data_IF_960352189684
#
_entry.id   IF_960352189684
#
_cell.length_a   1.000
_cell.length_b   1.000
_cell.length_c   1.000
_cell.angle_alpha   90.00
_cell.angle_beta   90.00
_cell.angle_gamma   90.00
#
_symmetry.space_group_name_H-M   'P 1'
#
loop_
_entity.id
_entity.type
_entity.pdbx_description
1 polymer ?
#
# COMPACT_ATOMS: atom_id res chain seq x y z
N UNK A 1 12.55 -1.80 -14.05
CA UNK A 1 12.81 -1.67 -13.09
C UNK A 1 11.75 -1.10 -11.90
N UNK A 2 12.17 -2.23 -10.36
CA UNK A 2 10.19 -2.31 -9.51
C UNK A 2 10.51 -1.05 -9.08
N UNK A 3 9.54 -0.58 -8.73
CA UNK A 3 9.33 0.43 -7.36
C UNK A 3 9.42 0.08 -6.40
N UNK A 4 10.64 0.57 -5.76
CA UNK A 4 10.76 -0.06 -4.25
C UNK A 4 10.12 0.64 -3.31
N UNK A 5 9.82 1.63 -3.50
CA UNK A 5 8.61 2.71 -2.56
C UNK A 5 7.60 1.71 -2.38
N UNK A 6 6.96 1.51 -3.66
CA UNK A 6 5.63 0.99 -3.61
C UNK A 6 5.50 -0.40 -2.67
N UNK A 7 6.83 -1.54 -3.20
CA UNK A 7 6.66 -2.32 -2.57
C UNK A 7 7.13 -2.34 -1.02
N UNK A 8 7.78 -1.28 -0.87
CA UNK A 8 8.18 -1.52 0.63
C UNK A 8 6.74 -0.94 1.44
N UNK A 9 5.86 0.11 0.75
CA UNK A 9 4.66 0.52 1.36
C UNK A 9 4.02 -0.80 1.57
N UNK A 10 3.34 -1.29 0.55
CA UNK A 10 2.68 -2.55 1.03
C UNK A 10 3.02 -3.95 1.72
N UNK A 11 4.42 -3.76 1.76
CA UNK A 11 5.14 -5.00 2.77
C UNK A 11 4.63 -4.77 4.20
N UNK A 12 5.18 -3.30 4.24
CA UNK A 12 4.60 -2.73 5.38
C UNK A 12 3.39 -2.95 6.51
N UNK A 13 2.55 -2.16 5.10
CA UNK A 13 0.87 -2.14 5.43
C UNK A 13 0.05 -3.86 5.48
N UNK A 14 0.98 -4.47 4.83
CA UNK A 14 0.09 -5.82 4.44
C UNK A 14 0.38 -7.35 4.48
N UNK A 15 2.36 -7.05 4.38
CA UNK A 15 2.78 -8.23 4.40
C UNK A 15 3.72 -8.74 3.04
N UNK A 16 3.57 -10.29 2.92
CA UNK A 16 3.58 -11.21 1.89
C UNK A 16 3.09 -11.11 0.96
N UNK A 17 1.45 -10.80 1.15
CA UNK A 17 0.47 -10.75 0.34
C UNK A 17 -0.20 -9.49 -0.54
N UNK A 18 0.87 -8.78 -0.28
CA UNK A 18 0.75 -7.48 -0.19
C UNK A 18 0.06 -6.55 -1.37
N UNK A 19 -0.12 -7.11 -2.63
CA UNK A 19 -0.47 -6.75 -3.93
C UNK A 19 -1.89 -7.08 -3.71
N UNK A 20 -2.66 -8.09 -3.79
CA UNK A 20 -4.01 -8.34 -3.63
C UNK A 20 -4.39 -7.00 -2.58
N UNK A 21 -4.03 -7.32 -1.59
CA UNK A 21 -4.78 -6.34 -0.13
C UNK A 21 -4.61 -4.80 -0.44
N UNK A 22 -3.34 -4.56 -0.81
CA UNK A 22 -3.46 -3.27 -1.91
C UNK A 22 -4.32 -3.18 -3.12
N UNK A 23 -4.05 -3.49 -3.68
CA UNK A 23 -5.34 -3.29 -4.95
C UNK A 23 -6.36 -3.29 -4.41
N UNK A 24 -6.98 -4.20 -3.08
CA UNK A 24 -8.48 -4.06 -2.89
C UNK A 24 -8.46 -3.22 -1.88
N UNK A 25 -7.97 -2.62 -1.25
CA UNK A 25 -8.02 -1.25 0.07
C UNK A 25 -7.86 -0.05 -1.00
N UNK A 26 -7.45 -0.48 -2.11
CA UNK A 26 -7.01 1.11 -3.34
C UNK A 26 -8.36 1.32 -4.28
N UNK A 27 -9.02 -0.02 -3.72
CA UNK A 27 -10.43 -0.12 -5.58
C UNK A 27 -9.84 -0.35 -6.81
N UNK A 28 -9.01 -0.65 -6.64
CA UNK A 28 -8.20 -1.25 -8.36
C UNK A 28 -8.03 -2.26 -8.75
N UNK A 29 -7.72 -2.33 -9.96
CA UNK A 29 -7.45 -3.99 -10.55
C UNK A 29 -5.80 -4.43 -10.46
N UNK A 30 -5.52 -5.58 -10.03
CA UNK A 30 -4.50 -5.66 -9.52
C UNK A 30 -3.55 -5.54 -10.35
N UNK A 31 -3.91 -5.92 -11.90
CA UNK A 31 -3.14 -5.56 -12.68
C UNK A 31 -2.35 -4.08 -12.97
N UNK A 32 -2.70 -3.28 -12.09
CA UNK A 32 -2.53 -1.75 -12.13
C UNK A 32 -1.31 -1.78 -11.04
N UNK A 33 -1.47 -2.52 -10.23
CA UNK A 33 -0.11 -2.83 -8.93
C UNK A 33 0.85 -3.47 -9.77
N UNK A 34 0.76 -4.46 -11.17
CA UNK A 34 2.05 -4.89 -11.24
C UNK A 34 2.20 -3.87 -12.27
N UNK A 35 1.70 -3.29 -13.06
CA UNK A 35 2.33 -2.47 -14.62
C UNK A 35 3.10 -0.80 -13.61
N UNK A 36 2.51 -0.77 -12.51
CA UNK A 36 3.28 0.28 -11.58
C UNK A 36 4.49 0.01 -11.17
N UNK A 37 4.80 -1.78 -10.88
CA UNK A 37 5.83 -2.11 -10.00
C UNK A 37 6.73 -2.46 -11.30
N UNK A 38 6.71 -2.85 -12.04
CA UNK A 38 7.27 -2.90 -13.26
C UNK A 38 7.89 -1.34 -14.22
N UNK A 39 7.01 -0.41 -14.28
CA UNK A 39 7.54 0.70 -14.42
C UNK A 39 6.62 1.40 -15.68
N UNK A 40 6.00 -0.04 -16.31
CA UNK A 40 5.16 0.00 -17.30
C UNK A 40 3.99 1.69 -17.04
N UNK A 41 3.60 2.22 -16.45
CA UNK A 41 3.16 3.18 -15.45
C UNK A 41 3.29 3.52 -14.74
N UNK A 42 3.06 4.57 -14.63
CA UNK A 42 3.28 5.85 -13.36
C UNK A 42 2.71 5.53 -12.34
N UNK A 43 2.92 5.69 -11.14
CA UNK A 43 1.91 5.59 -9.74
C UNK A 43 1.62 7.12 -10.07
N UNK A 44 0.13 6.65 -10.08
CA UNK A 44 -0.90 8.12 -9.79
C UNK A 44 -0.48 8.92 -8.80
N UNK A 45 -0.73 10.34 -8.65
CA UNK A 45 -0.23 11.04 -7.33
C UNK A 45 -1.24 10.63 -6.47
N UNK A 46 -2.52 10.31 -6.90
CA UNK A 46 -3.90 10.20 -5.65
C UNK A 46 -3.23 8.83 -5.21
N UNK A 47 -2.92 8.31 -5.56
CA UNK A 47 -2.68 6.73 -5.28
C UNK A 47 -1.50 6.84 -3.73
N UNK A 48 -0.76 7.98 -3.83
CA UNK A 48 0.49 8.34 -2.97
C UNK A 48 -0.49 8.50 -1.62
N UNK A 49 -1.12 9.49 -1.72
CA UNK A 49 -2.23 10.42 -0.80
C UNK A 49 -2.75 9.13 -0.15
N UNK A 50 -3.07 8.46 -1.56
CA UNK A 50 -4.37 7.18 -0.41
C UNK A 50 -3.52 6.26 0.36
N UNK A 51 -2.25 5.94 -0.21
CA UNK A 51 -1.70 5.19 0.76
C UNK A 51 -1.38 5.83 2.01
N UNK A 52 -1.14 6.83 2.10
CA UNK A 52 -0.29 7.71 3.27
C UNK A 52 -1.57 7.40 4.44
N UNK A 53 -2.76 7.92 3.87
CA UNK A 53 -4.16 7.42 4.71
C UNK A 53 -3.79 6.15 5.28
N UNK A 54 -3.87 5.00 4.76
CA UNK A 54 -4.21 3.72 4.59
C UNK A 54 -2.96 3.62 6.13
N UNK A 55 -1.46 4.54 5.89
CA UNK A 55 -0.85 4.11 6.86
C UNK A 55 -0.97 5.04 7.97
N UNK A 56 -1.63 5.82 7.89
CA UNK A 56 -1.94 6.43 9.49
C UNK A 56 -3.30 6.32 9.85
N UNK A 57 -3.84 5.46 9.28
CA UNK A 57 -5.21 4.76 9.94
C UNK A 57 -4.60 3.49 10.46
N UNK A 58 -3.38 2.75 9.93
CA UNK A 58 -2.72 1.51 10.68
C UNK A 58 -1.53 1.95 11.99
N UNK A 59 -1.39 3.18 11.67
CA UNK A 59 -0.71 3.82 13.06
C UNK A 59 -1.86 4.06 14.00
N UNK A 60 -2.57 4.41 14.13
CA UNK A 60 -3.65 4.65 15.05
C UNK A 60 -3.92 3.06 15.57
N UNK A 61 -4.47 2.58 14.81
CA UNK A 61 -5.05 0.85 15.19
C UNK A 61 -4.10 0.75 15.98
N UNK A 62 -2.82 0.89 15.64
CA UNK A 62 -1.63 0.12 16.24
C UNK A 62 -1.34 0.54 17.25
N UNK A 63 -1.09 2.25 17.68
CA UNK A 63 -1.32 2.62 18.61
C UNK A 63 -2.40 2.46 20.11
N UNK A 64 -3.75 2.16 19.20
CA UNK A 64 -4.97 1.95 20.27
C UNK A 64 -4.16 0.44 20.84
N UNK A 65 -3.95 -0.55 20.00
CA UNK A 65 -3.38 -1.74 20.46
C UNK A 65 -2.23 -1.90 21.39
N UNK A 66 -1.46 -1.11 21.17
CA UNK A 66 -0.31 -0.70 21.92
C UNK A 66 -1.01 -0.39 23.39
N UNK A 67 -1.93 0.77 23.96
CA UNK A 67 -2.14 0.80 24.75
C UNK A 67 -3.17 0.35 25.42
N UNK A 68 -3.29 -1.10 25.01
CA UNK A 68 -4.56 -2.00 25.78
C UNK A 68 -3.61 -3.16 25.81
N UNK A 69 -2.48 -3.37 25.63
CA UNK A 69 -1.42 -4.30 26.12
C UNK A 69 -0.38 -3.38 27.29
#
# INVERSE_FOLDING_TARGET
MSNEKLTKCGVILFGNAWKSSLAEALNVDPRRITHWLDGTRPVPEGVWVDIKLLAEQRKQQIDELISKL
#
